data_IF_061333310106
#
_entry.id   IF_061333310106
#
_cell.length_a   1.000
_cell.length_b   1.000
_cell.length_c   1.000
_cell.angle_alpha   90.00
_cell.angle_beta   90.00
_cell.angle_gamma   90.00
#
_symmetry.space_group_name_H-M   'P 1'
#
loop_
_entity.id
_entity.type
_entity.pdbx_description
1 polymer ?
#
# COMPACT_ATOMS: atom_id res chain seq x y z
N UNK A 1 30.69 5.75 12.78
CA UNK A 1 30.37 4.40 12.41
C UNK A 1 30.33 4.25 10.68
N UNK A 2 31.07 3.70 10.67
CA UNK A 2 31.18 3.90 8.78
C UNK A 2 30.36 2.49 8.53
N UNK A 3 29.38 2.63 7.39
CA UNK A 3 28.73 1.54 6.47
C UNK A 3 29.86 0.53 5.73
N UNK A 4 29.88 -0.47 5.45
CA UNK A 4 30.57 -0.95 4.36
C UNK A 4 29.87 -2.04 3.72
N UNK A 5 30.13 -2.32 2.00
CA UNK A 5 29.26 -3.47 1.72
C UNK A 5 30.01 -4.65 0.66
N UNK A 6 29.20 -5.65 0.75
CA UNK A 6 30.30 -6.60 0.52
C UNK A 6 30.02 -6.39 -1.51
N UNK A 7 31.09 -6.58 -2.09
CA UNK A 7 30.84 -7.02 -3.16
C UNK A 7 30.06 -8.30 -3.85
N UNK A 8 29.93 -9.08 -3.30
CA UNK A 8 29.11 -10.48 -3.58
C UNK A 8 27.94 -10.42 -2.65
N UNK A 9 27.00 -10.90 -4.46
CA UNK A 9 25.31 -11.57 -3.81
C UNK A 9 25.40 -12.70 -3.99
N UNK A 10 24.58 -13.01 -2.79
CA UNK A 10 23.61 -14.24 -2.97
C UNK A 10 22.60 -14.20 -3.96
N UNK A 11 22.42 -15.53 -4.38
CA UNK A 11 21.00 -15.74 -5.15
C UNK A 11 20.58 -16.81 -4.83
N UNK A 12 19.30 -17.03 -3.72
CA UNK A 12 18.76 -17.72 -3.56
C UNK A 12 17.50 -17.83 -4.83
N UNK A 13 17.51 -19.36 -5.03
CA UNK A 13 16.62 -19.84 -6.25
C UNK A 13 15.01 -19.59 -5.71
N UNK A 14 14.41 -18.94 -6.48
CA UNK A 14 13.03 -18.24 -5.93
C UNK A 14 12.20 -19.17 -7.55
N UNK A 15 11.23 -18.73 -7.46
CA UNK A 15 9.87 -19.89 -8.37
C UNK A 15 9.91 -18.77 -9.62
N UNK A 16 10.22 -19.25 -10.78
CA UNK A 16 10.07 -18.56 -12.36
C UNK A 16 9.13 -18.08 -12.41
N UNK A 17 9.07 -16.72 -13.62
CA UNK A 17 8.01 -16.50 -13.40
C UNK A 17 7.00 -17.95 -14.65
N UNK A 18 7.99 -18.10 -15.37
CA UNK A 18 6.90 -19.35 -16.21
C UNK A 18 5.94 -21.05 -15.26
N UNK A 19 6.91 -20.44 -13.95
CA UNK A 19 6.24 -21.55 -12.57
C UNK A 19 4.88 -21.13 -12.61
N UNK A 20 4.79 -20.11 -12.22
CA UNK A 20 3.61 -19.62 -12.01
C UNK A 20 2.78 -18.10 -12.71
N UNK A 21 1.49 -17.90 -12.94
CA UNK A 21 1.18 -16.00 -13.25
C UNK A 21 0.78 -15.39 -11.74
N UNK A 22 1.91 -14.67 -12.22
CA UNK A 22 2.09 -13.04 -10.82
C UNK A 22 1.33 -11.97 -11.25
N UNK A 23 0.52 -12.37 -12.33
CA UNK A 23 0.19 -10.95 -12.73
C UNK A 23 -1.44 -10.38 -12.00
N UNK A 24 -1.27 -9.83 -11.43
CA UNK A 24 -2.34 -8.64 -10.73
C UNK A 24 -3.69 -9.03 -11.78
N UNK A 25 -5.14 -8.62 -11.24
CA UNK A 25 -5.81 -8.79 -11.90
C UNK A 25 -6.33 -7.45 -12.92
N UNK A 26 -6.52 -7.67 -14.10
CA UNK A 26 -6.41 -6.90 -15.34
C UNK A 26 -7.57 -5.64 -14.95
N UNK A 27 -8.75 -6.21 -14.25
CA UNK A 27 -9.43 -4.88 -13.77
C UNK A 27 -10.17 -4.80 -12.45
N UNK A 28 -8.52 -4.81 -12.07
CA UNK A 28 -8.31 -4.39 -10.21
C UNK A 28 -9.07 -3.06 -9.52
N UNK A 29 -9.90 -2.99 -8.82
CA UNK A 29 -11.29 -1.61 -8.61
C UNK A 29 -10.85 -0.43 -8.66
N UNK A 30 -9.55 -0.25 -8.25
CA UNK A 30 -8.98 0.65 -8.36
C UNK A 30 -8.61 1.70 -9.94
N UNK A 31 -8.75 0.75 -10.47
CA UNK A 31 -8.83 1.18 -12.40
C UNK A 31 -9.61 1.90 -12.42
N UNK A 32 -10.92 1.35 -12.01
CA UNK A 32 -12.65 1.49 -12.57
C UNK A 32 -13.68 2.23 -11.51
N UNK A 33 -12.56 2.85 -10.58
CA UNK A 33 -13.48 3.68 -9.94
C UNK A 33 -13.96 4.56 -10.46
N UNK A 34 -15.39 5.11 -10.51
CA UNK A 34 -16.35 6.28 -10.94
C UNK A 34 -15.88 7.68 -9.92
N UNK A 35 -16.42 8.83 -10.86
CA UNK A 35 -16.12 10.27 -9.58
C UNK A 35 -16.94 9.39 -8.44
N UNK A 36 -17.91 9.46 -8.24
CA UNK A 36 -19.07 8.95 -7.18
C UNK A 36 -18.48 7.78 -6.65
N UNK A 37 -18.06 6.82 -6.75
CA UNK A 37 -17.33 5.93 -5.74
C UNK A 37 -16.14 6.43 -5.12
N UNK A 38 -15.15 7.31 -5.88
CA UNK A 38 -14.15 7.94 -5.16
C UNK A 38 -14.55 8.85 -3.86
N UNK A 39 -15.83 9.21 -4.49
CA UNK A 39 -16.66 10.46 -3.32
C UNK A 39 -16.86 9.52 -1.85
N UNK A 40 -17.69 8.72 -2.50
CA UNK A 40 -18.32 7.50 -1.15
C UNK A 40 -17.04 6.88 -0.59
N UNK A 41 -15.40 6.20 -1.31
CA UNK A 41 -14.41 6.12 -0.73
C UNK A 41 -14.01 7.12 0.35
N UNK A 42 -14.07 8.39 -0.16
CA UNK A 42 -13.38 9.28 0.59
C UNK A 42 -13.84 9.67 2.01
N UNK A 43 -15.23 9.93 2.38
CA UNK A 43 -16.23 10.03 3.13
C UNK A 43 -15.94 8.61 4.47
N UNK A 44 -15.87 7.84 3.59
CA UNK A 44 -16.05 6.51 4.18
C UNK A 44 -14.71 6.56 5.45
N UNK A 45 -13.50 7.10 4.37
CA UNK A 45 -12.08 6.79 5.01
C UNK A 45 -11.97 8.32 5.89
N UNK A 46 -12.97 9.36 5.69
CA UNK A 46 -12.61 10.65 6.68
C UNK A 46 -13.20 10.24 7.99
N UNK A 47 -14.58 9.89 7.93
CA UNK A 47 -15.22 8.87 9.22
C UNK A 47 -14.19 8.20 10.07
N UNK A 48 -13.88 6.99 9.17
CA UNK A 48 -12.94 5.99 9.99
C UNK A 48 -11.98 6.26 10.68
N UNK A 49 -10.90 7.44 9.94
CA UNK A 49 -9.74 8.26 10.36
C UNK A 49 -10.03 8.85 11.60
N UNK A 50 -11.34 9.63 11.65
CA UNK A 50 -11.93 10.62 12.79
C UNK A 50 -12.17 9.91 13.82
N UNK A 51 -13.15 8.67 13.78
CA UNK A 51 -13.85 8.34 14.97
C UNK A 51 -13.39 6.71 15.31
N UNK A 52 -12.67 5.83 14.27
CA UNK A 52 -12.14 4.63 14.76
C UNK A 52 -10.26 4.72 14.60
N UNK A 53 -10.18 5.43 13.64
CA UNK A 53 -8.48 4.74 13.89
C UNK A 53 -7.88 5.36 14.97
N UNK A 54 -7.17 4.36 16.06
CA UNK A 54 -6.52 5.12 16.84
C UNK A 54 -5.24 5.79 16.26
N UNK A 55 -4.91 6.90 16.84
CA UNK A 55 -3.84 7.46 15.98
C UNK A 55 -2.95 8.16 17.38
N UNK A 56 -1.81 8.00 17.94
CA UNK A 56 -1.53 9.04 18.70
C UNK A 56 -1.42 10.82 18.89
N UNK A 57 -1.58 10.87 19.95
CA UNK A 57 -2.10 12.13 20.42
C UNK A 57 -0.95 13.28 19.39
N UNK A 58 0.17 13.34 19.58
CA UNK A 58 1.33 13.96 18.75
C UNK A 58 1.48 13.52 17.50
N UNK A 59 0.50 12.68 17.30
CA UNK A 59 0.86 12.33 15.71
C UNK A 59 -0.73 12.76 14.93
N UNK A 60 -1.84 13.29 15.47
CA UNK A 60 -3.00 13.42 14.80
C UNK A 60 -2.54 14.37 13.81
N UNK A 61 -1.76 15.53 13.92
CA UNK A 61 -1.59 16.31 12.30
C UNK A 61 -1.05 15.31 11.22
N UNK A 62 -0.95 14.15 11.29
CA UNK A 62 -0.10 13.96 10.28
C UNK A 62 -0.84 12.52 9.78
N UNK A 63 -2.74 12.47 9.81
CA UNK A 63 -3.44 12.29 9.56
C UNK A 63 -4.34 12.53 8.53
N UNK A 64 -3.80 12.04 7.27
CA UNK A 64 -4.29 12.49 5.91
C UNK A 64 -5.95 12.33 6.01
N UNK A 65 -6.80 13.67 5.73
CA UNK A 65 -8.24 13.28 5.61
C UNK A 65 -8.16 13.62 3.96
#
# INVERSE_FOLDING_TARGET
>A
RTIGFTDTIEIIPAHRKTEYNRRSDKYATFKNLTPDLKSEIRDELNTYKMREMAVHVESMGNTAF
#
